data_IF_389650666260
#
_entry.id   IF_389650666260
#
_cell.length_a   1.000
_cell.length_b   1.000
_cell.length_c   1.000
_cell.angle_alpha   90.00
_cell.angle_beta   90.00
_cell.angle_gamma   90.00
#
_symmetry.space_group_name_H-M   'P 1'
#
loop_
_entity.id
_entity.type
_entity.pdbx_description
1 polymer ?
#
# COMPACT_ATOMS: atom_id res chain seq x y z
N UNK A 1 3.97 -5.25 5.10
CA UNK A 1 4.35 -4.17 6.20
C UNK A 1 5.79 -4.08 6.09
N UNK A 2 6.33 -2.89 6.27
CA UNK A 2 7.85 -3.03 6.78
C UNK A 2 8.20 -4.50 7.86
N UNK A 3 8.79 -5.42 7.09
CA UNK A 3 9.11 -6.39 7.30
C UNK A 3 10.74 -6.06 8.29
N UNK A 4 10.55 -6.63 9.82
CA UNK A 4 11.77 -6.35 10.61
C UNK A 4 12.83 -7.08 9.96
N UNK A 5 12.37 -8.55 9.11
CA UNK A 5 13.24 -9.02 8.64
C UNK A 5 13.93 -8.33 7.05
N UNK A 6 12.89 -7.58 6.48
CA UNK A 6 13.15 -6.52 5.45
C UNK A 6 14.53 -5.69 5.95
N UNK A 7 13.86 -5.12 7.00
CA UNK A 7 15.12 -4.08 7.54
C UNK A 7 16.79 -4.76 7.86
N UNK A 8 16.32 -6.03 8.32
CA UNK A 8 17.63 -6.43 8.37
C UNK A 8 18.47 -7.16 7.51
N UNK A 9 17.66 -7.94 6.36
CA UNK A 9 17.89 -8.08 5.24
C UNK A 9 18.96 -6.77 4.39
N UNK A 10 18.33 -5.28 4.25
CA UNK A 10 19.04 -4.20 3.77
C UNK A 10 20.31 -4.36 4.53
N UNK A 11 20.38 -4.42 5.91
CA UNK A 11 21.63 -4.09 6.37
C UNK A 11 22.13 -5.08 6.18
N UNK A 12 22.04 -6.08 6.15
CA UNK A 12 23.31 -7.39 5.74
C UNK A 12 23.80 -7.20 4.27
N UNK A 13 22.74 -6.94 3.27
CA UNK A 13 23.36 -6.43 2.19
C UNK A 13 24.38 -5.50 2.11
N UNK A 14 23.75 -4.12 3.46
CA UNK A 14 24.96 -2.96 3.27
C UNK A 14 26.33 -3.52 4.04
N UNK A 15 26.27 -4.34 4.76
CA UNK A 15 27.64 -4.93 5.94
C UNK A 15 28.23 -5.96 4.85
N UNK A 16 27.26 -6.46 3.84
CA UNK A 16 28.15 -7.30 3.09
C UNK A 16 28.94 -6.59 1.80
N UNK A 17 28.48 -5.43 1.47
CA UNK A 17 28.78 -4.47 0.59
C UNK A 17 29.92 -3.74 1.01
N UNK A 18 30.76 -3.95 2.15
CA UNK A 18 31.76 -3.13 2.83
C UNK A 18 33.39 -3.73 2.52
N UNK A 19 34.01 -2.91 2.06
CA UNK A 19 35.25 -2.76 1.64
C UNK A 19 35.81 -3.98 2.57
N UNK A 20 36.81 -5.13 1.89
CA UNK A 20 37.45 -6.04 2.83
C UNK A 20 38.72 -5.86 3.98
N UNK A 21 39.31 -4.27 3.53
CA UNK A 21 39.91 -3.56 4.75
C UNK A 21 39.27 -3.31 6.05
N UNK A 22 37.92 -3.79 6.18
CA UNK A 22 37.02 -3.00 7.38
C UNK A 22 36.40 -4.50 7.82
N UNK A 23 36.60 -5.46 7.58
CA UNK A 23 35.87 -6.83 7.88
C UNK A 23 35.78 -6.82 9.54
N UNK A 24 36.27 -6.46 10.09
CA UNK A 24 36.93 -6.71 11.63
C UNK A 24 35.92 -5.03 12.34
N UNK A 25 34.86 -4.77 11.90
CA UNK A 25 34.29 -3.33 12.00
C UNK A 25 32.83 -3.51 11.36
N UNK A 26 32.85 -4.68 10.45
CA UNK A 26 30.87 -5.53 10.13
C UNK A 26 30.57 -5.31 11.25
N UNK A 27 30.20 -5.97 12.03
CA UNK A 27 29.09 -6.29 13.16
C UNK A 27 29.02 -4.73 13.53
N UNK A 28 29.72 -3.98 13.70
CA UNK A 28 29.44 -3.19 14.38
C UNK A 28 28.59 -2.28 13.20
N UNK A 29 29.55 -1.80 12.24
CA UNK A 29 28.51 -1.02 10.73
C UNK A 29 26.69 -1.69 10.52
N UNK A 30 27.08 -3.29 10.77
CA UNK A 30 25.88 -3.84 10.66
C UNK A 30 24.88 -3.29 12.01
N UNK A 31 24.77 -3.17 13.04
CA UNK A 31 23.84 -2.65 14.03
C UNK A 31 23.81 -0.91 13.75
N UNK A 32 25.25 -0.42 13.61
CA UNK A 32 24.62 1.14 12.88
C UNK A 32 23.75 1.50 11.86
N UNK A 33 23.81 0.69 10.75
CA UNK A 33 23.02 0.98 9.46
C UNK A 33 21.41 0.21 9.84
N UNK A 34 21.08 -0.89 11.22
CA UNK A 34 19.99 -1.12 11.28
C UNK A 34 18.98 -0.16 12.22
N UNK A 35 19.72 0.78 13.34
CA UNK A 35 19.76 1.77 14.00
C UNK A 35 19.35 3.14 13.23
N UNK A 36 19.79 3.43 12.35
CA UNK A 36 19.45 4.54 11.19
C UNK A 36 18.66 4.14 10.70
N UNK A 37 17.87 2.95 9.79
CA UNK A 37 17.19 2.26 9.23
C UNK A 37 15.91 2.42 9.88
N UNK A 38 16.29 2.13 11.00
CA UNK A 38 15.03 1.67 11.70
C UNK A 38 14.39 3.77 12.10
N UNK A 39 15.66 4.53 12.21
CA UNK A 39 15.08 5.70 12.52
C UNK A 39 14.64 6.32 11.28
N UNK A 40 15.19 5.84 10.75
CA UNK A 40 14.67 6.83 8.89
C UNK A 40 13.20 6.37 8.70
N UNK A 41 12.83 5.25 8.87
CA UNK A 41 11.78 4.76 8.34
C UNK A 41 10.70 4.83 10.01
N UNK A 42 10.94 4.68 10.91
CA UNK A 42 10.21 5.92 11.89
C UNK A 42 9.96 6.94 12.05
N UNK A 43 10.25 8.01 10.82
CA UNK A 43 10.29 9.34 10.24
C UNK A 43 9.26 9.42 9.13
N UNK A 44 9.27 8.35 8.21
CA UNK A 44 8.15 8.44 7.20
C UNK A 44 6.79 8.36 7.51
N UNK A 45 6.15 8.95 7.06
CA UNK A 45 4.87 8.95 7.55
C UNK A 45 4.24 7.41 7.32
N UNK A 46 4.45 6.08 7.71
CA UNK A 46 4.57 4.78 7.50
C UNK A 46 2.68 5.06 8.43
N UNK A 47 1.66 4.20 7.17
CA UNK A 47 0.30 3.87 7.30
C UNK A 47 0.86 2.54 8.20
N UNK A 48 0.00 2.04 9.09
CA UNK A 48 0.31 0.54 10.05
C UNK A 48 -0.39 -0.43 8.27
N UNK A 49 -0.05 -1.24 9.00
CA UNK A 49 -0.83 -2.90 7.82
C UNK A 49 -2.06 -2.96 8.12
N UNK A 50 -2.91 -2.69 9.48
CA UNK A 50 -4.67 -2.24 9.58
C UNK A 50 -4.90 -1.48 9.06
N UNK A 51 -4.41 -0.41 9.19
CA UNK A 51 -4.93 0.90 7.83
C UNK A 51 -5.16 0.78 6.98
N UNK A 52 -4.11 0.43 6.34
CA UNK A 52 -3.73 -0.20 4.80
C UNK A 52 -5.15 -0.78 4.59
N UNK A 53 -4.76 -2.08 5.10
CA UNK A 53 -6.26 -2.88 4.80
C UNK A 53 -7.93 -2.61 5.42
N UNK A 54 -7.69 -1.45 6.05
CA UNK A 54 -9.56 -0.91 6.49
C UNK A 54 -8.96 0.02 5.20
N UNK A 55 -8.34 0.84 4.83
CA UNK A 55 -8.55 1.51 3.26
C UNK A 55 -9.06 0.96 1.83
N UNK A 56 -8.08 -0.37 1.99
CA UNK A 56 -8.38 -1.33 0.67
C UNK A 56 -9.76 -1.56 1.24
N UNK A 57 -10.71 -2.07 2.22
CA UNK A 57 -11.66 -2.83 2.48
C UNK A 57 -12.62 -1.53 2.01
N UNK A 58 -12.65 -0.37 2.75
CA UNK A 58 -13.09 0.86 2.23
C UNK A 58 -13.83 0.85 1.12
N UNK A 59 -12.68 0.98 0.14
CA UNK A 59 -12.55 1.04 -1.18
C UNK A 59 -13.25 0.11 -1.78
N UNK A 60 -12.41 -1.38 -1.42
CA UNK A 60 -13.92 -1.85 -2.12
C UNK A 60 -15.40 -2.02 -1.82
N UNK A 61 -15.79 -1.54 -0.81
CA UNK A 61 -17.15 -1.27 -0.64
C UNK A 61 -17.55 -0.58 -1.12
N UNK A 62 -16.86 0.84 -1.43
CA UNK A 62 -17.18 1.59 -2.36
C UNK A 62 -17.51 1.64 -3.90
N UNK A 63 -16.28 0.50 -4.24
CA UNK A 63 -16.54 0.49 -5.97
C UNK A 63 -17.72 -0.22 -5.87
N UNK A 64 -18.34 -1.76 -4.96
CA UNK A 64 -19.71 -2.66 -4.69
C UNK A 64 -20.67 -1.54 -4.78
N UNK A 65 -20.85 -0.66 -4.23
CA UNK A 65 -21.76 0.33 -4.19
C UNK A 65 -21.73 1.26 -5.47
N UNK A 66 -21.36 1.88 -5.71
CA UNK A 66 -21.07 2.48 -7.11
C UNK A 66 -21.43 1.70 -8.26
N UNK A 67 -21.34 -0.08 -8.27
CA UNK A 67 -21.66 -0.80 -9.22
C UNK A 67 -23.17 -0.85 -9.21
N UNK A 68 -23.74 -0.73 -7.90
CA UNK A 68 -25.09 -0.95 -7.57
C UNK A 68 -26.06 0.26 -8.22
N UNK A 69 -25.47 1.27 -7.80
CA UNK A 69 -25.76 2.66 -8.03
C UNK A 69 -25.64 3.00 -9.80
N UNK A 70 -24.72 2.61 -10.36
CA UNK A 70 -25.11 2.42 -11.99
C UNK A 70 -25.92 1.97 -12.78
N UNK A 71 -26.32 0.26 -12.05
CA UNK A 71 -27.25 -0.46 -12.05
C UNK A 71 -28.63 0.17 -12.24
N UNK A 72 -28.62 0.71 -10.99
CA UNK A 72 -30.13 1.63 -10.52
C UNK A 72 -30.34 3.04 -11.43
N UNK A 73 -28.97 3.72 -11.86
CA UNK A 73 -29.38 4.74 -12.78
C UNK A 73 -29.79 4.06 -14.15
N UNK A 74 -28.79 3.11 -14.66
CA UNK A 74 -29.61 2.47 -15.83
C UNK A 74 -30.81 2.18 -16.24
N UNK A 75 -31.24 1.60 -14.85
CA UNK A 75 -32.76 1.08 -14.54
C UNK A 75 -33.83 2.25 -15.10
N UNK A 76 -33.82 3.03 -14.24
CA UNK A 76 -34.33 4.93 -14.55
C UNK A 76 -34.14 5.37 -15.68
N UNK A 77 -33.39 5.33 -16.08
CA UNK A 77 -32.95 6.06 -17.56
C UNK A 77 -33.78 5.09 -18.51
N UNK A 78 -33.52 3.85 -18.44
CA UNK A 78 -34.45 2.78 -19.44
C UNK A 78 -36.22 3.05 -19.15
N UNK A 79 -36.48 3.00 -18.01
CA UNK A 79 -37.75 3.35 -17.22
C UNK A 79 -38.30 4.76 -17.97
N UNK A 80 -37.51 5.71 -17.87
CA UNK A 80 -37.69 7.19 -18.43
C UNK A 80 -37.55 6.77 -19.54
N UNK A 81 -37.12 6.13 -20.80
CA UNK A 81 -36.81 6.05 -21.83
C UNK A 81 -38.38 5.23 -22.45
N UNK A 82 -39.30 4.90 -21.82
CA UNK A 82 -40.08 4.43 -22.29
C UNK A 82 -40.96 5.10 -23.23
N UNK A 83 -41.79 4.35 -24.14
CA UNK A 83 -42.13 4.81 -26.11
C UNK A 83 -43.41 5.76 -25.83
N UNK A 84 -43.15 7.16 -25.49
CA UNK A 84 -44.10 7.84 -26.43
C UNK A 84 -43.49 8.98 -27.61
N UNK A 85 -43.45 8.87 -29.13
CA UNK A 85 -43.14 10.23 -29.65
C UNK A 85 -43.36 10.10 -30.78
N UNK A 86 -43.47 8.19 -31.50
CA UNK A 86 -44.11 7.67 -32.82
C UNK A 86 -45.25 7.12 -33.00
N UNK A 87 -46.08 7.52 -33.05
CA UNK A 87 -47.37 7.75 -33.34
C UNK A 87 -48.51 8.64 -33.23
N UNK A 88 -47.66 9.30 -34.46
CA UNK A 88 -49.10 10.24 -35.16
C UNK A 88 -49.38 9.89 -36.55
#
# INVERSE_FOLDING_TARGET
MFDPKAIDDIASRLANAVPPGLNSLKEDLEKTFHAILQGALGKLDLVTREEFEVQKAVLAKTRTKLEDLEIRVAALEKAASGPDLQSG
#
